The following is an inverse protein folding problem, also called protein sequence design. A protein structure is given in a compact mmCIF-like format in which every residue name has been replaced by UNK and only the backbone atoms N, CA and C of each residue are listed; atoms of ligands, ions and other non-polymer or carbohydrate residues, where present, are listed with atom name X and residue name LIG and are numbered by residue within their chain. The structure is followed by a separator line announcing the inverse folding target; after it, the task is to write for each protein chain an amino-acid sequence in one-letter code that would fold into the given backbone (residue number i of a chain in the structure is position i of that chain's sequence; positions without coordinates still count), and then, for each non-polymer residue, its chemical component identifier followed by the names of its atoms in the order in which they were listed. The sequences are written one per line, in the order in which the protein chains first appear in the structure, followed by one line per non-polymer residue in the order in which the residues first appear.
data_IF_992390717844
#
_entry.id   IF_992390717844
#
_cell.length_a   1.000
_cell.length_b   1.000
_cell.length_c   1.000
_cell.angle_alpha   90.00
_cell.angle_beta   90.00
_cell.angle_gamma   90.00
#
_symmetry.space_group_name_H-M   'P 1'
#
loop_
_entity.id
_entity.type
_entity.pdbx_description
1 polymer ?
#
# COMPACT_ATOMS: atom_id res chain seq x y z
N UNK A 1 -2.72 -8.97 6.96
CA UNK A 1 -2.76 -7.72 7.34
C UNK A 1 -2.74 -7.47 9.02
N UNK A 2 -1.65 -6.85 9.70
CA UNK A 2 -1.88 -6.67 10.90
C UNK A 2 -2.12 -4.97 11.28
N UNK A 3 -2.26 -4.55 10.43
CA UNK A 3 -3.41 -2.89 10.25
C UNK A 3 -3.68 -2.59 8.83
N UNK A 4 -4.54 -1.49 8.83
CA UNK A 4 -4.65 -1.29 7.83
C UNK A 4 -4.61 0.51 8.14
N UNK A 5 -4.62 1.46 7.72
CA UNK A 5 -4.70 3.21 7.40
C UNK A 5 -4.92 3.83 5.90
N UNK A 6 -6.54 4.23 6.08
CA UNK A 6 -6.77 4.46 4.40
C UNK A 6 -7.07 6.13 5.00
N UNK A 7 -6.20 6.89 4.07
CA UNK A 7 -6.79 8.40 3.79
C UNK A 7 -7.09 8.65 3.06
N UNK A 8 -8.39 9.57 2.28
CA UNK A 8 -8.99 9.88 1.56
C UNK A 8 -9.11 11.29 1.57
N UNK A 9 -8.79 12.19 0.52
CA UNK A 9 -8.94 13.55 0.53
C UNK A 9 -9.26 13.89 -0.88
N UNK A 10 -10.67 14.90 -0.57
CA UNK A 10 -11.11 15.87 -1.92
C UNK A 10 -12.39 16.46 -1.30
N UNK A 11 -13.08 16.28 -2.41
CA UNK A 11 -14.42 16.61 -2.34
C UNK A 11 -15.51 15.47 -2.22
N UNK A 12 -15.27 15.00 -1.05
CA UNK A 12 -15.80 13.68 -0.74
C UNK A 12 -17.56 13.63 -0.65
N UNK A 13 -18.00 12.82 -1.08
CA UNK A 13 -19.47 12.97 -1.60
C UNK A 13 -20.58 14.20 -2.38
N UNK A 14 -19.23 14.76 -3.01
CA UNK A 14 -19.45 16.07 -3.80
C UNK A 14 -19.38 17.49 -3.06
N UNK A 15 -19.34 17.14 -2.10
CA UNK A 15 -19.06 18.54 -0.85
C UNK A 15 -18.64 19.74 -1.99
N UNK A 16 -19.00 20.90 -1.34
CA UNK A 16 -18.31 21.88 -1.52
C UNK A 16 -17.07 22.47 -1.83
N UNK A 17 -16.70 22.34 -0.01
CA UNK A 17 -15.22 21.91 0.49
C UNK A 17 -14.37 21.08 0.43
N UNK A 18 -13.73 20.64 0.73
CA UNK A 18 -12.40 19.39 0.24
C UNK A 18 -12.40 19.34 1.59
N UNK A 19 -12.25 17.85 2.09
CA UNK A 19 -12.21 17.37 3.91
C UNK A 19 -11.08 16.22 3.39
N UNK A 20 -9.95 15.93 4.37
CA UNK A 20 -9.74 14.63 4.89
C UNK A 20 -10.08 13.64 5.57
N UNK A 21 -10.47 12.61 4.97
CA UNK A 21 -10.88 11.72 6.20
C UNK A 21 -10.20 10.16 6.40
N UNK A 22 -9.98 9.77 7.54
CA UNK A 22 -9.24 8.83 7.77
C UNK A 22 -9.93 7.51 8.34
N UNK A 23 -9.29 6.76 7.69
CA UNK A 23 -9.96 5.46 9.13
C UNK A 23 -8.75 4.62 9.22
N UNK A 24 -8.54 3.85 10.37
CA UNK A 24 -7.34 2.93 10.72
C UNK A 24 -8.01 1.88 11.78
N UNK A 25 -7.43 0.71 10.95
CA UNK A 25 -7.73 -0.65 11.37
C UNK A 25 -6.80 -1.28 12.14
N UNK A 26 -6.50 -1.80 13.49
CA UNK A 26 -5.79 -2.40 13.82
C UNK A 26 -4.24 -1.26 14.13
N UNK A 27 -3.06 -2.15 13.70
CA UNK A 27 -1.68 -1.41 14.28
C UNK A 27 -1.25 -1.05 12.80
N UNK A 28 -0.92 0.08 12.55
CA UNK A 28 0.22 0.69 11.48
C UNK A 28 1.27 1.48 12.27
N UNK A 29 2.78 0.97 12.76
CA UNK A 29 3.63 1.31 13.19
C UNK A 29 4.28 1.94 12.14
N UNK A 30 3.78 3.50 11.69
CA UNK A 30 4.45 4.94 11.11
C UNK A 30 6.16 4.83 11.68
N UNK A 31 6.61 5.07 12.84
CA UNK A 31 8.16 5.45 13.06
C UNK A 31 8.95 4.13 13.43
N UNK A 32 8.64 3.26 12.92
CA UNK A 32 9.05 1.88 13.28
C UNK A 32 9.55 1.46 11.83
N UNK A 33 11.06 1.25 11.74
CA UNK A 33 11.80 0.76 10.45
C UNK A 33 11.80 -0.39 10.37
N UNK A 34 11.34 -1.19 10.82
CA UNK A 34 11.46 -2.76 11.26
C UNK A 34 10.40 -3.15 10.29
N UNK A 35 9.07 -2.43 10.43
CA UNK A 35 7.94 -2.89 10.27
C UNK A 35 7.68 -2.41 9.02
N UNK A 36 7.36 -3.74 8.09
CA UNK A 36 7.21 -3.87 6.53
C UNK A 36 5.61 -3.41 6.41
N UNK A 37 5.50 -1.72 5.80
CA UNK A 37 4.03 -1.09 5.68
C UNK A 37 4.64 -0.97 4.13
N UNK A 38 3.56 -1.21 3.40
CA UNK A 38 3.18 -1.10 1.84
C UNK A 38 2.17 0.10 2.03
N UNK A 39 3.04 1.33 1.27
CA UNK A 39 2.70 2.56 0.64
C UNK A 39 2.09 2.75 -0.89
N UNK A 40 0.70 3.12 -0.90
CA UNK A 40 -0.04 3.20 -2.20
C UNK A 40 -0.65 4.50 -2.50
N UNK A 41 -0.57 4.80 -3.14
CA UNK A 41 -1.01 6.41 -3.58
C UNK A 41 -2.40 5.83 -5.13
N UNK A 42 -3.59 6.50 -4.82
CA UNK A 42 -4.26 6.63 -5.99
C UNK A 42 -5.23 7.71 -6.20
N UNK A 43 -5.32 8.34 -7.69
CA UNK A 43 -6.34 9.36 -7.64
C UNK A 43 -7.41 8.98 -8.68
N UNK A 44 -8.49 9.24 -7.84
CA UNK A 44 -10.11 8.93 -8.24
C UNK A 44 -10.80 10.20 -9.29
N UNK A 45 -10.44 10.66 -10.26
CA UNK A 45 -11.47 11.35 -11.23
C UNK A 45 -12.91 11.21 -10.65
N UNK A 46 -13.30 12.31 -10.54
CA UNK A 46 -14.90 12.64 -10.13
C UNK A 46 -15.62 13.61 -11.00
N UNK A 47 -16.59 13.70 -11.10
CA UNK A 47 -17.61 14.64 -11.60
C UNK A 47 -17.20 16.24 -11.43
N UNK A 48 -16.89 16.05 -9.73
CA UNK A 48 -17.05 16.86 -8.73
C UNK A 48 -15.22 17.82 -8.51
N UNK A 49 -14.53 17.15 -9.27
CA UNK A 49 -13.06 17.23 -8.83
C UNK A 49 -12.42 15.55 -8.35
N UNK A 50 -11.21 15.98 -8.59
CA UNK A 50 -10.25 14.85 -8.14
C UNK A 50 -9.82 14.29 -6.69
N UNK A 51 -10.11 13.21 -6.03
CA UNK A 51 -10.01 12.60 -4.79
C UNK A 51 -8.65 11.60 -4.53
N UNK A 52 -8.29 12.17 -3.89
CA UNK A 52 -6.70 11.44 -3.57
C UNK A 52 -6.74 10.52 -2.61
N UNK A 53 -6.50 9.29 -2.89
CA UNK A 53 -6.48 8.29 -1.73
C UNK A 53 -5.00 7.63 -1.55
N UNK A 54 -4.67 7.23 -0.24
CA UNK A 54 -3.64 7.45 -0.04
C UNK A 54 -3.65 6.03 1.23
N UNK A 55 -3.04 4.69 0.98
CA UNK A 55 -3.16 3.68 1.85
C UNK A 55 -1.76 2.95 2.13
N UNK A 56 -2.15 2.33 3.80
CA UNK A 56 -0.76 2.17 4.32
C UNK A 56 -1.40 0.99 4.58
N UNK A 57 -0.54 -0.30 4.51
CA UNK A 57 -1.35 -1.96 4.34
C UNK A 57 0.37 -2.66 5.50
N UNK A 58 0.05 -2.54 6.94
CA UNK A 58 0.96 -3.06 7.68
C UNK A 58 0.91 -4.82 7.30
N UNK A 59 2.40 -5.21 6.81
CA UNK A 59 2.18 -7.11 6.59
C UNK A 59 2.67 -7.73 8.14
N UNK A 60 3.33 -6.93 8.41
CA UNK A 60 4.20 -7.77 9.75
C UNK A 60 5.65 -7.03 9.85
N UNK A 61 6.29 -7.52 11.28
CA UNK A 61 7.67 -7.32 11.37
C UNK A 61 8.64 -7.91 10.36
N UNK A 62 9.66 -7.72 9.52
CA UNK A 62 10.56 -8.15 8.94
C UNK A 62 11.60 -9.09 9.93
N UNK A 63 11.20 -9.94 10.31
CA UNK A 63 12.25 -10.79 10.93
C UNK A 63 13.33 -11.33 10.05
N UNK A 64 14.89 -10.89 10.10
CA UNK A 64 15.74 -10.55 8.73
C UNK A 64 16.34 -12.41 8.93
N UNK A 65 15.15 -13.26 9.21
CA UNK A 65 15.22 -15.09 8.87
C UNK A 65 14.01 -15.39 8.54
N UNK A 66 13.45 -14.80 7.30
CA UNK A 66 12.31 -15.81 6.40
C UNK A 66 13.36 -16.05 5.52
N UNK A 67 13.59 -17.65 5.36
CA UNK A 67 14.33 -18.42 4.48
C UNK A 67 13.51 -18.75 3.18
N UNK A 68 12.15 -18.34 3.39
CA UNK A 68 11.03 -18.36 2.18
C UNK A 68 10.67 -17.48 1.13
N UNK A 69 11.03 -16.27 1.68
CA UNK A 69 11.04 -15.17 0.31
C UNK A 69 11.45 -15.90 -0.94
N UNK A 70 11.15 -17.01 -1.59
CA UNK A 70 10.96 -17.54 -2.76
C UNK A 70 11.69 -17.04 -3.88
N UNK A 71 12.58 -17.09 -4.61
CA UNK A 71 13.36 -16.98 -5.80
C UNK A 71 12.19 -17.36 -6.95
N UNK A 72 11.16 -16.30 -6.77
CA UNK A 72 10.17 -16.36 -8.19
C UNK A 72 10.32 -16.29 -9.34
N UNK A 73 11.42 -14.67 -9.26
CA UNK A 73 11.75 -14.33 -10.62
C UNK A 73 13.29 -14.92 -10.79
N UNK A 74 14.26 -15.38 -10.13
CA UNK A 74 15.02 -16.77 -10.67
C UNK A 74 14.97 -17.57 -11.70
N UNK A 75 13.85 -18.36 -11.02
CA UNK A 75 13.68 -19.64 -12.27
C UNK A 75 12.67 -19.01 -13.75
N UNK A 76 12.04 -17.88 -13.52
CA UNK A 76 11.30 -17.68 -15.07
C UNK A 76 12.38 -17.17 -16.04
N UNK A 77 13.60 -16.39 -15.55
CA UNK A 77 14.34 -15.05 -15.99
C UNK A 77 15.74 -16.48 -17.29
N UNK A 78 15.86 -17.77 -16.18
CA UNK A 78 16.77 -19.11 -16.32
C UNK A 78 16.14 -19.54 -17.93
N UNK A 79 14.47 -19.51 -17.40
CA UNK A 79 14.11 -20.32 -19.11
C UNK A 79 13.63 -19.83 -20.28
N UNK A 80 14.09 -18.37 -19.98
CA UNK A 80 14.12 -17.73 -21.06
C UNK A 80 15.09 -17.95 -21.73
N UNK A 81 16.16 -17.44 -20.85
CA UNK A 81 17.65 -17.18 -21.20
C UNK A 81 18.14 -18.69 -22.20
N UNK A 82 17.50 -20.00 -21.51
CA UNK A 82 17.86 -21.15 -21.70
C UNK A 82 17.14 -21.45 -23.10
N UNK A 83 15.82 -20.46 -23.70
CA UNK A 83 15.14 -21.19 -24.70
C UNK A 83 16.13 -20.07 -25.92
N UNK A 84 17.14 -19.23 -26.10
CA UNK A 84 17.52 -18.29 -26.52
C UNK A 84 19.03 -19.48 -27.31
#
# INVERSE_FOLDING_TARGET
AQGIRINCGGRLGGAEIARTEWYREGRVPLHTLRSDVDYGVASAYTTYGICGIKVWIYLGEIMEHNPFVKEENTEEKNIIEARR
#
